data_IF_942501616374
#
_entry.id   IF_942501616374
#
_cell.length_a   1.000
_cell.length_b   1.000
_cell.length_c   1.000
_cell.angle_alpha   90.00
_cell.angle_beta   90.00
_cell.angle_gamma   90.00
#
_symmetry.space_group_name_H-M   'P 1'
#
loop_
_entity.id
_entity.type
_entity.pdbx_description
1 polymer ?
#
# COMPACT_ATOMS: atom_id res chain seq x y z
N UNK A 1 14.31 12.13 -33.87
CA UNK A 1 13.31 10.54 -34.15
C UNK A 1 12.92 10.17 -32.78
N UNK A 2 11.70 9.80 -32.73
CA UNK A 2 10.84 9.50 -31.47
C UNK A 2 10.67 7.91 -32.38
N UNK A 3 10.07 6.72 -31.41
CA UNK A 3 9.98 5.82 -31.79
C UNK A 3 9.21 4.92 -30.81
N UNK A 4 8.26 4.36 -31.65
CA UNK A 4 7.55 3.95 -30.80
C UNK A 4 6.88 1.82 -31.12
N UNK A 5 7.00 0.90 -30.23
CA UNK A 5 6.88 -0.17 -30.50
C UNK A 5 5.19 -0.67 -30.31
N UNK A 6 4.90 -0.90 -31.06
CA UNK A 6 3.30 -1.59 -31.49
C UNK A 6 3.18 -2.62 -32.09
N UNK A 7 2.80 -3.94 -31.00
CA UNK A 7 2.56 -5.80 -31.49
C UNK A 7 3.99 -6.24 -32.18
N UNK A 8 5.03 -5.49 -30.83
CA UNK A 8 6.05 -5.95 -31.75
C UNK A 8 7.07 -5.54 -32.52
N UNK A 9 6.44 -4.30 -33.57
CA UNK A 9 7.08 -3.98 -34.42
C UNK A 9 6.93 -2.21 -34.40
N UNK A 10 8.26 -1.75 -34.72
CA UNK A 10 8.96 -0.77 -34.42
C UNK A 10 8.73 0.40 -35.56
N UNK A 11 7.64 1.64 -35.05
CA UNK A 11 7.46 2.87 -35.58
C UNK A 11 8.39 3.92 -35.76
N UNK A 12 8.48 4.66 -36.57
CA UNK A 12 8.81 6.02 -36.49
C UNK A 12 7.88 6.83 -36.60
N UNK A 13 7.87 7.36 -35.06
CA UNK A 13 6.09 9.06 -34.69
C UNK A 13 6.30 9.72 -35.48
N UNK A 14 7.67 10.32 -36.44
CA UNK A 14 7.94 11.12 -37.02
C UNK A 14 7.25 11.25 -38.58
N UNK A 15 7.25 9.95 -38.68
CA UNK A 15 6.48 9.41 -39.92
C UNK A 15 4.44 9.70 -40.35
N UNK A 16 4.10 9.38 -38.61
CA UNK A 16 2.92 9.55 -38.81
C UNK A 16 1.94 10.91 -39.05
N UNK A 17 1.11 10.60 -39.65
CA UNK A 17 0.01 11.46 -40.14
C UNK A 17 -0.82 11.83 -39.04
N UNK A 18 -1.56 13.05 -39.26
CA UNK A 18 -1.75 13.76 -38.20
C UNK A 18 -3.38 12.61 -37.32
N UNK A 19 -3.81 12.08 -37.95
CA UNK A 19 -5.05 11.34 -37.27
C UNK A 19 -4.15 9.66 -36.45
N UNK A 20 -3.13 9.43 -37.05
CA UNK A 20 -1.93 8.25 -35.88
C UNK A 20 -1.44 8.97 -35.23
N UNK A 21 -0.95 10.26 -35.20
CA UNK A 21 -0.12 11.18 -33.41
C UNK A 21 -1.46 11.50 -32.74
N UNK A 22 -2.79 11.31 -33.17
CA UNK A 22 -4.12 11.66 -32.28
C UNK A 22 -4.14 10.95 -31.36
N UNK A 23 -4.51 9.67 -32.44
CA UNK A 23 -4.88 8.23 -31.75
C UNK A 23 -3.46 7.83 -30.68
N UNK A 24 -2.23 7.95 -30.78
CA UNK A 24 -1.78 7.57 -30.11
C UNK A 24 -1.82 8.34 -28.67
N UNK A 25 -1.59 9.95 -28.48
CA UNK A 25 -2.25 10.45 -27.52
C UNK A 25 -3.05 10.19 -27.05
N UNK A 26 -4.17 9.82 -27.53
CA UNK A 26 -5.41 9.23 -26.81
C UNK A 26 -5.52 7.91 -25.71
N UNK A 27 -4.22 7.00 -26.62
CA UNK A 27 -3.86 5.60 -25.57
C UNK A 27 -2.95 5.76 -24.88
N UNK A 28 -1.88 7.43 -24.68
CA UNK A 28 -1.28 7.55 -23.84
C UNK A 28 -1.85 8.32 -22.57
N UNK A 29 -2.93 9.10 -22.62
CA UNK A 29 -3.81 9.71 -21.99
C UNK A 29 -4.89 8.51 -21.12
N UNK A 30 -5.07 7.46 -21.71
CA UNK A 30 -5.80 6.35 -21.12
C UNK A 30 -4.75 5.85 -20.01
N UNK A 31 -3.71 5.65 -20.57
CA UNK A 31 -2.17 4.69 -20.17
C UNK A 31 -1.85 5.30 -18.56
N UNK A 32 -2.07 6.89 -18.82
CA UNK A 32 -1.23 7.44 -17.88
C UNK A 32 -2.82 7.75 -16.37
N UNK A 33 -3.66 7.41 -17.54
CA UNK A 33 -5.32 7.73 -16.37
C UNK A 33 -4.90 6.19 -15.49
N UNK A 34 -4.96 5.51 -16.17
CA UNK A 34 -4.81 3.52 -15.61
C UNK A 34 -3.74 3.58 -14.45
N UNK A 35 -2.28 4.27 -14.60
CA UNK A 35 -1.54 4.49 -13.64
C UNK A 35 -2.30 4.87 -12.17
N UNK A 36 -2.54 6.60 -12.56
CA UNK A 36 -3.21 6.96 -11.21
C UNK A 36 -4.48 5.62 -10.77
N UNK A 37 -5.27 5.47 -11.40
CA UNK A 37 -6.50 4.67 -10.92
C UNK A 37 -5.80 3.27 -9.78
N UNK A 38 -4.35 2.38 -10.95
CA UNK A 38 -3.52 1.42 -9.84
C UNK A 38 -3.08 2.06 -8.65
N UNK A 39 -2.56 3.23 -8.64
CA UNK A 39 -2.37 4.21 -6.92
C UNK A 39 -3.29 4.22 -6.27
N UNK A 40 -3.87 5.12 -6.62
CA UNK A 40 -5.24 5.07 -5.76
C UNK A 40 -6.09 3.32 -4.96
N UNK A 41 -5.78 2.75 -5.95
CA UNK A 41 -6.33 1.18 -5.68
C UNK A 41 -5.44 0.86 -4.49
N UNK A 42 -4.01 0.98 -4.70
CA UNK A 42 -2.73 0.76 -3.35
C UNK A 42 -3.25 1.60 -2.37
N UNK A 43 -3.28 2.47 -2.22
CA UNK A 43 -4.33 3.54 -1.31
C UNK A 43 -5.07 2.56 -0.58
N UNK A 44 -6.32 2.68 -1.47
CA UNK A 44 -7.74 2.30 -0.94
C UNK A 44 -6.82 0.38 0.07
N UNK A 45 -6.13 -0.55 -0.85
CA UNK A 45 -6.00 -1.48 0.28
C UNK A 45 -5.10 -0.97 1.55
N UNK A 46 -4.37 -0.79 1.41
CA UNK A 46 -3.66 -0.23 2.37
C UNK A 46 -4.47 0.57 3.72
N UNK A 47 -5.63 1.65 3.52
CA UNK A 47 -6.66 1.45 4.15
C UNK A 47 -7.61 0.80 4.83
N UNK A 48 -7.77 -0.06 3.55
CA UNK A 48 -8.65 -1.58 3.97
C UNK A 48 -8.34 -2.57 5.14
N UNK A 49 -6.69 -2.45 4.95
CA UNK A 49 -6.07 -3.46 5.68
C UNK A 49 -5.58 -3.00 7.34
N UNK A 50 -6.05 -1.65 7.31
CA UNK A 50 -5.65 -1.16 8.73
C UNK A 50 -7.01 -1.13 9.64
N UNK A 51 -8.02 -0.28 8.81
CA UNK A 51 -9.75 -0.81 9.43
C UNK A 51 -9.82 -2.40 9.75
N UNK A 52 -9.53 -2.96 8.59
CA UNK A 52 -10.17 -4.19 9.64
C UNK A 52 -9.32 -5.16 10.24
N UNK A 53 -7.82 -4.43 10.58
CA UNK A 53 -7.57 -4.56 11.84
C UNK A 53 -7.55 -4.08 13.47
N UNK A 54 -8.21 -3.07 12.82
CA UNK A 54 -8.42 -1.99 14.10
C UNK A 54 -9.74 -3.14 14.44
N UNK A 55 -11.03 -3.44 13.17
CA UNK A 55 -12.10 -3.77 13.70
C UNK A 55 -12.13 -4.78 14.47
N UNK A 56 -10.91 -6.17 13.78
CA UNK A 56 -11.04 -6.92 14.77
C UNK A 56 -10.06 -6.42 16.02
N UNK A 57 -8.86 -6.18 16.35
CA UNK A 57 -9.01 -5.74 17.82
C UNK A 57 -10.30 -5.24 18.62
N UNK A 58 -10.75 -4.42 18.07
CA UNK A 58 -12.13 -4.02 19.00
C UNK A 58 -13.15 -5.60 19.10
N UNK A 59 -13.46 -6.15 18.10
CA UNK A 59 -14.20 -7.19 18.31
C UNK A 59 -13.77 -8.02 19.20
N UNK A 60 -12.56 -8.74 19.13
CA UNK A 60 -11.78 -9.69 20.34
C UNK A 60 -12.04 -8.78 22.50
N UNK A 61 -12.25 -7.69 21.80
CA UNK A 61 -12.47 -7.08 22.90
C UNK A 61 -13.74 -6.87 23.51
N UNK A 62 -14.57 -6.91 22.41
CA UNK A 62 -15.91 -7.51 23.28
C UNK A 62 -16.56 -9.13 23.45
N UNK A 63 -15.26 -9.94 22.58
CA UNK A 63 -15.61 -11.26 23.12
C UNK A 63 -14.89 -11.73 23.86
N UNK A 64 -13.87 -11.67 24.52
CA UNK A 64 -13.63 -11.98 26.09
C UNK A 64 -14.33 -11.27 27.15
N UNK A 65 -15.07 -12.31 28.06
CA UNK A 65 -15.71 -12.14 29.10
C UNK A 65 -15.29 -11.16 29.76
N UNK A 66 -15.79 -9.97 29.77
CA UNK A 66 -15.48 -8.70 30.94
C UNK A 66 -15.44 -8.74 32.51
N UNK A 67 -14.36 -10.06 33.14
CA UNK A 67 -14.69 -9.75 34.55
C UNK A 67 -14.30 -8.53 34.84
N UNK A 68 -15.49 -7.81 35.43
CA UNK A 68 -15.73 -6.32 36.27
C UNK A 68 -15.57 -6.66 37.64
N UNK A 69 -14.41 -6.46 37.80
CA UNK A 69 -13.94 -6.79 39.41
C UNK A 69 -13.50 -5.54 39.80
N UNK A 70 -14.31 -4.76 40.14
CA UNK A 70 -13.98 -4.08 40.83
C UNK A 70 -12.68 -3.59 41.59
N UNK A 71 -12.08 -2.38 42.03
CA UNK A 71 -11.27 -1.69 43.00
C UNK A 71 -10.05 -2.97 43.34
N UNK A 72 -8.80 -2.56 42.80
CA UNK A 72 -7.21 -3.07 43.45
C UNK A 72 -6.40 -3.05 42.45
N UNK A 73 -5.71 -2.18 41.75
CA UNK A 73 -4.58 -2.57 41.12
C UNK A 73 -3.68 -3.39 42.15
N UNK A 74 -3.13 -4.09 42.08
CA UNK A 74 -2.70 -4.93 43.02
C UNK A 74 -0.79 -4.40 41.53
N UNK A 75 0.11 -3.94 42.26
CA UNK A 75 1.36 -3.33 41.44
C UNK A 75 2.19 -4.91 40.93
N UNK A 76 2.32 -4.71 39.13
CA UNK A 76 3.16 -5.83 39.22
C UNK A 76 4.29 -5.12 38.89
N UNK A 77 5.72 -5.34 40.02
CA UNK A 77 7.08 -5.24 39.97
C UNK A 77 7.48 -5.27 38.32
N UNK A 78 8.30 -3.87 37.97
CA UNK A 78 9.51 -3.54 37.68
C UNK A 78 10.31 -4.86 37.47
N UNK A 79 10.80 -5.43 35.86
CA UNK A 79 12.33 -6.41 35.52
C UNK A 79 12.77 -5.42 34.81
N UNK A 80 13.83 -4.62 34.53
CA UNK A 80 14.57 -3.84 33.40
C UNK A 80 15.60 -5.15 33.27
N UNK A 81 15.99 -5.59 31.81
CA UNK A 81 16.94 -6.33 31.41
C UNK A 81 17.49 -5.54 30.77
N UNK A 82 18.55 -4.61 30.88
CA UNK A 82 19.60 -3.96 29.78
C UNK A 82 20.74 -5.11 30.40
N UNK A 83 21.30 -5.70 29.60
CA UNK A 83 22.66 -5.80 29.27
C UNK A 83 23.38 -6.01 27.84
N UNK A 84 23.45 -5.24 27.55
CA UNK A 84 25.02 -4.83 26.73
C UNK A 84 25.66 -5.75 26.94
N UNK A 85 26.30 -7.02 25.89
CA UNK A 85 27.52 -7.67 25.60
C UNK A 85 28.10 -6.73 24.65
N UNK A 86 29.54 -6.56 25.12
CA UNK A 86 30.56 -6.11 24.19
C UNK A 86 31.77 -6.70 24.69
N UNK A 87 32.30 -7.90 24.04
CA UNK A 87 33.93 -8.11 24.29
C UNK A 87 33.90 -9.72 23.26
N UNK A 88 34.67 -9.42 22.08
CA UNK A 88 36.10 -9.64 21.84
C UNK A 88 36.29 -11.40 22.00
N UNK A 89 36.54 -11.37 20.86
CA UNK A 89 37.92 -11.96 20.46
C UNK A 89 37.91 -12.28 18.36
#
# INVERSE_FOLDING_TARGET
MSKITINRVEYETDLFNDKAKALLNSVRVIEDSLVKLNDEVKVYNTAKRSYVSSLLAELEEYSEPKDYKTGKKAASKKTRSSAKSKKST
#
